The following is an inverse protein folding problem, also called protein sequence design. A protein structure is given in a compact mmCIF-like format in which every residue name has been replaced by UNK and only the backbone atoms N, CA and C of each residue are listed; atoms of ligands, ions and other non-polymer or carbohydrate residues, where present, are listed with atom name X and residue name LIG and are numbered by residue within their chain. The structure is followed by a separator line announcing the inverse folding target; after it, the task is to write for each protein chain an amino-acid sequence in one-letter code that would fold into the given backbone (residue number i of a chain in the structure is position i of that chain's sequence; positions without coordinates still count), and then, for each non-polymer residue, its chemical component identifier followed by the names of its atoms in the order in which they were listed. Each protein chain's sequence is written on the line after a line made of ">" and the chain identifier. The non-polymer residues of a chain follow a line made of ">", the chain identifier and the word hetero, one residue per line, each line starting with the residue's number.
data_IF_819635726622
#
_entry.id   IF_819635726622
#
_cell.length_a   1.000
_cell.length_b   1.000
_cell.length_c   1.000
_cell.angle_alpha   90.00
_cell.angle_beta   90.00
_cell.angle_gamma   90.00
#
_symmetry.space_group_name_H-M   'P 1'
#
loop_
_entity.id
_entity.type
_entity.pdbx_description
1 polymer ?
#
# COMPACT_ATOMS: atom_id res chain seq x y z
N UNK A 1 -3.33 -13.13 -8.12
CA UNK A 1 -2.04 -11.88 -7.94
C UNK A 1 -1.12 -12.47 -8.25
N UNK A 2 -0.39 -13.13 -8.02
CA UNK A 2 0.90 -14.15 -8.09
C UNK A 2 1.25 -14.16 -9.66
N UNK A 3 0.23 -14.06 -10.51
CA UNK A 3 0.40 -14.17 -12.37
C UNK A 3 0.50 -12.63 -13.50
N UNK A 4 -0.17 -11.63 -12.59
CA UNK A 4 -0.24 -10.66 -13.16
C UNK A 4 0.89 -9.87 -13.94
N UNK A 5 0.33 -9.48 -15.06
CA UNK A 5 1.16 -9.02 -15.87
C UNK A 5 0.26 -8.07 -16.56
N UNK A 6 -0.34 -6.95 -15.86
CA UNK A 6 -1.00 -5.80 -16.17
C UNK A 6 0.11 -4.59 -16.91
N UNK A 7 0.54 -4.67 -15.76
CA UNK A 7 2.28 -3.69 -16.42
C UNK A 7 3.53 -4.27 -16.57
N UNK A 8 4.46 -3.24 -17.36
CA UNK A 8 5.80 -3.80 -17.01
C UNK A 8 6.44 -4.14 -15.96
N UNK A 9 5.90 -3.92 -14.60
CA UNK A 9 6.81 -4.31 -13.47
C UNK A 9 7.05 -5.34 -13.46
N UNK A 10 6.01 -6.37 -13.79
CA UNK A 10 6.18 -8.19 -13.68
C UNK A 10 7.28 -8.49 -14.35
N UNK A 11 8.05 -7.51 -15.16
CA UNK A 11 9.39 -8.44 -15.57
C UNK A 11 10.59 -8.82 -14.57
N UNK A 12 10.69 -7.24 -13.63
CA UNK A 12 11.73 -7.24 -12.67
C UNK A 12 11.51 -7.60 -11.37
N UNK A 13 10.00 -7.94 -11.08
CA UNK A 13 9.98 -8.45 -9.64
C UNK A 13 10.49 -9.96 -9.37
N UNK A 14 10.68 -10.06 -8.28
CA UNK A 14 10.62 -11.62 -7.60
C UNK A 14 9.49 -12.14 -6.90
N UNK A 15 8.63 -11.37 -6.37
CA UNK A 15 7.42 -12.08 -6.14
C UNK A 15 6.47 -10.37 -5.43
N UNK A 16 4.62 -10.48 -5.94
CA UNK A 16 4.16 -10.18 -5.73
C UNK A 16 3.99 -9.44 -4.13
N UNK A 17 4.12 -8.45 -3.61
CA UNK A 17 3.82 -8.18 -2.48
C UNK A 17 2.24 -7.32 -2.43
N UNK A 18 1.74 -7.91 -1.84
CA UNK A 18 -0.30 -7.74 -2.00
C UNK A 18 -0.52 -7.01 -0.56
N UNK A 19 -0.05 -7.15 0.66
CA UNK A 19 -0.50 -6.85 1.94
C UNK A 19 -0.44 -7.79 3.25
N UNK A 20 -0.22 -6.81 4.16
CA UNK A 20 -0.22 -7.79 5.06
C UNK A 20 -1.13 -7.24 6.66
N UNK A 21 -1.70 -7.77 7.37
CA UNK A 21 -2.20 -7.58 8.45
C UNK A 21 -3.65 -7.86 8.94
N UNK A 22 -4.74 -7.51 9.52
CA UNK A 22 -5.99 -7.52 9.95
C UNK A 22 -6.91 -7.86 8.74
N UNK A 23 -7.50 -8.39 8.13
CA UNK A 23 -8.43 -8.04 7.09
C UNK A 23 -9.77 -7.22 7.70
N UNK A 24 -9.89 -6.94 9.13
CA UNK A 24 -10.84 -6.00 9.71
C UNK A 24 -9.99 -4.66 10.10
N UNK A 25 -9.22 -4.67 9.82
CA UNK A 25 -8.69 -3.24 10.70
C UNK A 25 -9.40 -1.79 10.40
N UNK A 26 -9.24 -1.75 11.31
CA UNK A 26 -9.60 -0.08 11.79
C UNK A 26 -8.73 1.17 11.00
N UNK A 27 -7.47 0.98 10.71
CA UNK A 27 -6.44 1.81 10.54
C UNK A 27 -5.74 0.66 9.23
N UNK A 28 -5.63 1.30 7.71
CA UNK A 28 -5.02 0.71 6.68
C UNK A 28 -3.61 2.30 6.44
N UNK A 29 -2.72 1.06 5.99
CA UNK A 29 -1.65 2.28 5.52
C UNK A 29 -1.50 1.97 4.63
N UNK A 30 -0.82 2.80 3.33
CA UNK A 30 -0.93 2.81 2.58
C UNK A 30 0.28 3.31 1.92
N UNK A 31 1.72 2.68 1.38
CA UNK A 31 2.16 2.93 0.56
C UNK A 31 2.68 3.14 -0.46
N UNK A 32 3.92 3.69 -1.04
CA UNK A 32 3.67 3.74 -2.61
C UNK A 32 4.23 1.99 -3.69
N UNK A 33 5.46 1.63 -3.61
CA UNK A 33 5.79 0.22 -3.56
C UNK A 33 6.87 -0.60 -2.92
N UNK A 34 6.74 -1.58 -2.91
CA UNK A 34 7.94 -2.45 -2.35
C UNK A 34 9.23 -1.79 -3.02
N UNK A 35 10.35 -2.48 -1.59
CA UNK A 35 11.55 -2.40 -2.12
C UNK A 35 12.09 -3.83 -2.24
N UNK A 36 13.73 -3.82 -2.43
CA UNK A 36 14.62 -4.90 -2.39
C UNK A 36 14.11 -5.93 -1.49
N UNK A 37 13.67 -5.55 0.04
CA UNK A 37 13.84 -6.54 0.64
C UNK A 37 12.02 -7.00 0.95
N UNK A 38 11.22 -6.51 0.46
CA UNK A 38 9.94 -6.67 0.07
C UNK A 38 9.70 -7.32 -0.69
N UNK A 39 10.06 -7.54 -1.90
CA UNK A 39 10.19 -7.74 -3.55
C UNK A 39 10.84 -9.58 -3.20
N UNK A 40 12.05 -9.42 -1.92
CA UNK A 40 12.10 -10.70 -1.64
C UNK A 40 11.49 -12.14 -0.84
N UNK A 41 10.53 -10.66 0.24
CA UNK A 41 10.25 -11.73 1.07
C UNK A 41 8.57 -11.73 1.01
N UNK A 42 8.50 -10.92 -0.33
CA UNK A 42 6.61 -10.99 -0.67
C UNK A 42 5.66 -10.53 0.30
N UNK A 43 6.11 -9.42 1.43
CA UNK A 43 5.98 -9.12 2.91
C UNK A 43 5.96 -7.23 2.62
N UNK A 44 4.68 -6.49 2.68
CA UNK A 44 5.40 -4.94 2.92
C UNK A 44 5.86 -4.37 3.86
N UNK A 45 6.78 -3.54 3.42
CA UNK A 45 7.52 -2.45 4.87
C UNK A 45 8.08 -3.43 5.88
N UNK A 46 9.08 -4.37 4.86
CA UNK A 46 10.11 -5.04 5.94
C UNK A 46 11.33 -4.43 5.70
N UNK A 47 11.90 -3.51 5.08
CA UNK A 47 13.01 -3.04 4.88
C UNK A 47 13.41 -1.77 5.97
N UNK A 48 13.98 -0.76 5.28
CA UNK A 48 14.56 0.36 6.78
C UNK A 48 13.20 1.16 6.50
N UNK A 49 12.25 1.68 6.06
CA UNK A 49 11.25 2.13 6.22
C UNK A 49 10.42 1.65 6.87
N UNK A 50 10.20 -0.15 6.49
CA UNK A 50 9.57 -0.73 7.72
C UNK A 50 9.67 -1.08 9.34
N UNK A 51 10.97 -1.41 9.66
CA UNK A 51 11.41 -0.67 10.66
C UNK A 51 11.51 0.37 11.68
N UNK A 52 11.45 1.72 11.23
CA UNK A 52 10.88 2.95 11.23
C UNK A 52 9.56 2.63 11.50
N UNK A 53 8.58 2.37 10.67
CA UNK A 53 7.43 2.13 11.02
C UNK A 53 6.63 1.70 12.33
N UNK A 54 7.96 0.11 12.57
CA UNK A 54 8.21 -0.62 13.60
C UNK A 54 8.23 0.30 14.96
N UNK A 55 9.30 0.84 14.76
CA UNK A 55 9.61 2.10 16.34
C UNK A 55 8.34 2.52 15.94
N UNK A 56 7.65 3.58 15.46
CA UNK A 56 6.73 4.14 15.31
C UNK A 56 5.75 3.83 16.03
N UNK A 57 5.05 2.51 15.36
CA UNK A 57 4.06 1.74 16.21
C UNK A 57 4.06 1.68 17.49
N UNK A 58 5.35 0.76 17.93
CA UNK A 58 5.51 0.73 19.09
C UNK A 58 5.60 1.73 20.49
N UNK A 59 5.76 3.09 19.76
CA UNK A 59 5.87 4.46 20.18
C UNK A 59 4.50 5.03 20.22
N UNK A 60 3.02 4.61 19.81
CA UNK A 60 2.15 4.92 19.92
C UNK A 60 1.37 3.66 20.48
N UNK A 61 1.36 2.46 21.02
CA UNK A 61 1.12 1.40 21.34
C UNK A 61 0.18 0.80 20.16
N UNK A 62 0.10 0.55 19.14
CA UNK A 62 -0.02 -0.24 17.87
C UNK A 62 0.77 -1.18 17.70
N UNK A 63 -0.14 -2.24 17.40
CA UNK A 63 0.50 -3.66 17.30
C UNK A 63 0.33 -3.83 15.40
N UNK A 64 1.34 -4.53 14.62
CA UNK A 64 1.51 -3.95 13.56
C UNK A 64 0.31 -5.17 12.96
N UNK A 65 -0.05 -6.07 13.56
CA UNK A 65 -1.26 -7.22 13.17
C UNK A 65 -2.54 -6.59 13.38
N UNK A 66 -2.87 -5.38 13.88
CA UNK A 66 -4.17 -4.72 14.66
C UNK A 66 -4.68 -3.99 13.16
N UNK A 67 -3.41 -4.09 11.91
CA UNK A 67 -3.85 -2.87 11.17
C UNK A 67 -3.59 -3.57 9.94
N UNK A 68 -3.66 -3.17 8.68
CA UNK A 68 -3.85 -3.52 7.31
C UNK A 68 -2.33 -2.90 7.02
N UNK A 69 -1.60 -3.29 6.20
CA UNK A 69 -0.24 -2.28 5.47
C UNK A 69 -0.61 -3.12 3.72
N UNK A 70 -0.65 -2.43 2.96
CA UNK A 70 -0.24 -2.46 1.54
C UNK A 70 0.28 -1.18 1.15
N UNK A 71 0.78 -1.47 -0.17
CA UNK A 71 1.51 -0.42 -1.38
C UNK A 71 0.30 -0.04 -2.68
N UNK A 72 0.28 1.05 -2.91
CA UNK A 72 -0.32 1.22 -4.92
C UNK A 72 0.19 0.49 -5.38
N UNK A 73 1.45 0.10 -5.86
CA UNK A 73 1.79 -1.32 -6.76
C UNK A 73 2.15 -1.88 -5.71
N UNK A 74 1.73 -3.28 -6.58
CA UNK A 74 2.37 -4.94 -5.60
C UNK A 74 3.36 -5.50 -6.35
N UNK A 75 4.37 -4.54 -7.23
CA UNK A 75 5.81 -5.14 -7.76
C UNK A 75 6.67 -3.99 -8.02
N UNK A 76 7.99 -4.13 -7.24
CA UNK A 76 8.93 -3.38 -6.85
C UNK A 76 9.21 -2.62 -8.25
N UNK A 77 9.41 -1.48 -8.52
CA UNK A 77 9.91 -1.11 -9.81
C UNK A 77 11.47 -0.93 -9.97
N UNK A 78 12.14 -0.98 -10.76
CA UNK A 78 13.36 -0.85 -10.73
C UNK A 78 14.06 0.03 -10.44
N UNK A 79 15.47 -0.35 -9.22
CA UNK A 79 15.97 0.54 -9.25
C UNK A 79 15.15 1.57 -7.88
N UNK A 80 14.38 0.69 -7.50
CA UNK A 80 13.36 1.44 -5.93
C UNK A 80 12.84 2.90 -6.67
N UNK A 81 12.87 3.12 -8.06
CA UNK A 81 12.31 5.01 -8.65
C UNK A 81 10.89 4.26 -7.69
N UNK A 82 9.94 5.66 -7.88
CA UNK A 82 8.64 5.87 -7.78
C UNK A 82 8.08 5.16 -9.20
N UNK A 83 6.99 4.33 -8.83
CA UNK A 83 6.07 4.25 -10.07
C UNK A 83 5.70 5.01 -11.24
N UNK A 84 5.53 4.57 -12.30
CA UNK A 84 4.85 5.35 -13.13
C UNK A 84 3.37 5.83 -13.24
N UNK A 85 3.07 6.52 -14.11
CA UNK A 85 1.40 6.52 -13.83
C UNK A 85 0.73 5.48 -14.93
N UNK A 86 1.43 4.83 -15.72
CA UNK A 86 0.81 3.30 -15.62
C UNK A 86 0.75 2.46 -15.54
N UNK A 87 1.56 2.45 -14.51
CA UNK A 87 2.11 0.90 -13.81
C UNK A 87 1.12 1.09 -12.27
N UNK A 88 0.52 2.13 -12.18
CA UNK A 88 -0.24 2.72 -11.06
C UNK A 88 -1.49 2.48 -11.78
N UNK A 89 -1.55 3.25 -12.62
CA UNK A 89 -2.92 2.88 -12.99
C UNK A 89 -3.47 1.05 -13.16
N UNK A 90 -2.49 0.57 -13.52
CA UNK A 90 -2.66 -0.77 -14.03
C UNK A 90 -2.95 -2.06 -12.45
N UNK A 91 -2.47 -1.07 -11.67
CA UNK A 91 -2.45 -1.47 -10.12
C UNK A 91 -3.43 -1.44 -9.17
N UNK A 92 -4.61 0.13 -9.97
CA UNK A 92 -5.55 0.53 -8.86
C UNK A 92 -6.39 -0.10 -8.36
N UNK A 93 -7.02 -1.06 -9.72
CA UNK A 93 -7.94 -2.10 -9.18
C UNK A 93 -7.62 -2.95 -8.07
N UNK A 94 -6.74 -3.18 -7.40
CA UNK A 94 -6.10 -4.01 -6.79
C UNK A 94 -5.69 -3.26 -5.23
N UNK A 95 -5.67 -2.12 -5.28
CA UNK A 95 -5.93 -1.55 -3.99
C UNK A 95 -7.15 -1.01 -3.93
N UNK A 96 -7.99 -0.93 -4.29
CA UNK A 96 -9.13 -0.63 -4.56
C UNK A 96 -10.35 -1.23 -3.54
N UNK A 97 -9.75 -2.60 -4.28
CA UNK A 97 -10.69 -3.90 -3.71
C UNK A 97 -10.12 -4.04 -2.13
N UNK A 98 -8.97 -4.10 -2.02
CA UNK A 98 -8.09 -4.47 -0.62
C UNK A 98 -9.34 -3.09 0.34
N UNK A 99 -9.05 -1.85 -0.02
CA UNK A 99 -10.00 -1.13 0.25
C UNK A 99 -11.42 -1.26 0.66
N UNK A 100 -11.66 -1.71 -0.18
CA UNK A 100 -13.88 -2.08 0.01
C UNK A 100 -13.68 -3.22 0.65
N UNK A 101 -12.41 -4.38 0.98
CA UNK A 101 -12.81 -5.63 1.66
C UNK A 101 -12.24 -5.42 3.12
N UNK A 102 -11.53 -4.56 3.35
CA UNK A 102 -11.15 -4.06 4.95
C UNK A 102 -12.07 -3.31 5.09
N UNK A 103 -12.42 -2.29 4.55
CA UNK A 103 -13.49 -1.07 5.16
C UNK A 103 -12.84 -0.32 6.22
N UNK A 104 -11.61 0.24 6.32
CA UNK A 104 -11.31 0.64 7.60
C UNK A 104 -11.84 2.35 7.48
N UNK A 105 -11.46 2.43 8.77
CA UNK A 105 -12.29 3.93 9.21
C UNK A 105 -10.87 4.75 8.88
N UNK A 106 -9.90 4.75 9.15
CA UNK A 106 -8.92 5.08 8.78
C UNK A 106 -8.24 4.80 7.81
N UNK A 107 -7.43 5.66 6.64
CA UNK A 107 -6.55 5.69 5.67
C UNK A 107 -5.35 6.57 6.09
N UNK A 108 -3.96 5.91 5.88
CA UNK A 108 -2.84 6.73 6.11
C UNK A 108 -2.02 6.76 5.22
N UNK A 109 -1.82 7.66 4.15
CA UNK A 109 -1.30 7.89 3.43
C UNK A 109 0.64 8.13 3.48
N UNK A 110 1.19 6.97 3.52
CA UNK A 110 2.63 7.34 3.83
C UNK A 110 3.55 8.10 3.03
N UNK A 111 3.23 8.71 1.68
CA UNK A 111 3.79 9.63 0.91
C UNK A 111 2.85 10.29 0.07
N UNK A 112 3.39 12.12 -0.13
CA UNK A 112 2.34 13.01 -0.37
C UNK A 112 1.97 12.77 -2.19
N UNK A 113 2.81 11.47 -2.97
CA UNK A 113 2.78 11.18 -3.96
C UNK A 113 1.53 10.10 -4.25
N UNK A 114 1.71 9.66 -3.40
CA UNK A 114 0.24 8.78 -3.07
C UNK A 114 -1.19 9.54 -3.33
N UNK A 115 -0.69 10.94 -2.84
CA UNK A 115 -2.38 11.91 -2.51
C UNK A 115 -2.24 11.99 -4.00
N UNK A 116 -1.56 12.85 -4.79
CA UNK A 116 -1.77 13.08 -6.18
C UNK A 116 -1.86 12.37 -7.21
N UNK A 117 -1.16 11.30 -7.45
CA UNK A 117 -1.85 10.52 -8.32
C UNK A 117 -2.80 9.57 -8.20
N UNK A 118 -3.61 9.42 -7.05
CA UNK A 118 -4.34 8.08 -6.65
C UNK A 118 -5.55 9.23 -6.24
N UNK A 119 -5.72 10.05 -5.48
CA UNK A 119 -6.48 9.97 -4.23
C UNK A 119 -7.36 10.90 -4.82
N UNK A 120 -6.96 12.09 -5.91
CA UNK A 120 -8.03 13.10 -6.26
C UNK A 120 -8.85 13.20 -6.56
N UNK A 121 -9.61 12.08 -6.79
CA UNK A 121 -11.41 12.70 -6.54
C UNK A 121 -12.06 11.49 -5.96
N UNK A 122 -11.82 10.47 -5.98
CA UNK A 122 -12.65 8.92 -5.20
C UNK A 122 -12.50 8.96 -3.88
N UNK A 123 -11.24 8.77 -3.26
CA UNK A 123 -11.01 8.88 -1.53
C UNK A 123 -11.70 9.58 -1.02
N UNK A 124 -11.16 11.20 -1.13
CA UNK A 124 -11.74 12.44 -0.96
C UNK A 124 -13.36 12.56 -1.25
N UNK A 125 -13.91 12.14 -2.21
CA UNK A 125 -15.48 12.40 -1.95
C UNK A 125 -15.99 11.59 -0.66
N UNK A 126 -15.48 10.25 -1.39
CA UNK A 126 -16.22 9.10 -0.04
C UNK A 126 -15.42 9.33 1.19
N UNK A 127 -14.24 9.91 1.89
CA UNK A 127 -14.03 10.73 3.09
C UNK A 127 -15.11 11.65 3.47
N UNK A 128 -15.65 12.43 2.48
CA UNK A 128 -16.38 13.68 2.79
C UNK A 128 -17.78 13.14 3.18
N UNK A 129 -18.09 11.88 2.40
CA UNK A 129 -19.53 11.45 2.56
C UNK A 129 -19.33 10.61 4.37
N UNK A 130 -18.41 10.15 4.91
CA UNK A 130 -18.39 9.52 5.68
C UNK A 130 -17.73 10.90 6.98
N UNK A 131 -18.19 11.56 7.37
CA UNK A 131 -18.29 12.70 8.53
C UNK A 131 -16.59 12.15 9.03
N UNK A 132 -15.77 13.03 9.41
CA UNK A 132 -14.41 12.82 9.67
C UNK A 132 -15.16 13.24 10.95
N UNK A 133 -15.52 12.37 12.21
CA UNK A 133 -15.73 12.92 13.41
C UNK A 133 -14.03 12.40 14.16
#
# INVERSE_FOLDING_TARGET
>A
FNSCKKCKLCNGRKTVVIGVGNKNADIMFIGEGPGADEDTQGIPFVGKAGQLMNKAFAGVEINREDVYIANIVKCRPPQNRNPEKDEADACKEYIESQINLVKPKVIVLLRECCIKKYFRRRVWNNCKQRKMV
#
